data_IF_262552026178
#
_entry.id   IF_262552026178
#
_cell.length_a   1.000
_cell.length_b   1.000
_cell.length_c   1.000
_cell.angle_alpha   90.00
_cell.angle_beta   90.00
_cell.angle_gamma   90.00
#
_symmetry.space_group_name_H-M   'P 1'
#
loop_
_entity.id
_entity.type
_entity.pdbx_description
1 polymer ?
#
# COMPACT_ATOMS: atom_id res chain seq x y z
N UNK A 1 -33.42 4.57 13.42
CA UNK A 1 -32.47 4.89 14.75
C UNK A 1 -31.13 4.84 14.02
N UNK A 2 -30.31 5.55 13.75
CA UNK A 2 -29.27 6.03 12.96
C UNK A 2 -27.94 5.57 14.48
N UNK A 3 -27.52 4.61 14.62
CA UNK A 3 -26.51 4.54 15.74
C UNK A 3 -25.10 5.37 15.17
N UNK A 4 -25.48 6.26 15.04
CA UNK A 4 -24.34 7.38 15.31
C UNK A 4 -23.35 7.32 16.62
N UNK A 5 -22.72 6.25 17.18
CA UNK A 5 -21.36 6.35 17.97
C UNK A 5 -20.53 7.47 17.30
N UNK A 6 -20.28 8.24 18.17
CA UNK A 6 -19.71 9.79 18.16
C UNK A 6 -18.23 9.02 19.22
N UNK A 7 -17.03 8.69 18.74
CA UNK A 7 -15.63 8.69 19.54
C UNK A 7 -15.27 10.26 19.10
N UNK A 8 -14.44 10.54 20.97
CA UNK A 8 -14.49 11.79 20.91
C UNK A 8 -12.87 12.03 19.98
N UNK A 9 -12.04 11.43 18.67
CA UNK A 9 -10.99 11.79 17.51
C UNK A 9 -12.18 11.81 16.72
N UNK A 10 -13.62 11.91 16.15
CA UNK A 10 -13.94 11.39 14.59
C UNK A 10 -14.40 12.46 14.16
N UNK A 11 -14.39 13.80 14.73
CA UNK A 11 -15.18 14.36 13.81
C UNK A 11 -14.09 15.11 12.16
N UNK A 12 -12.90 14.56 12.55
CA UNK A 12 -12.42 14.98 11.85
C UNK A 12 -11.93 13.89 10.41
N UNK A 13 -12.99 13.38 9.09
CA UNK A 13 -11.90 13.51 7.70
C UNK A 13 -12.50 12.55 6.91
N UNK A 14 -13.76 12.56 6.71
CA UNK A 14 -14.53 12.06 5.95
C UNK A 14 -15.20 13.41 5.20
N UNK A 15 -14.86 13.88 4.09
CA UNK A 15 -15.69 14.65 3.30
C UNK A 15 -16.99 14.08 2.79
N UNK A 16 -17.98 15.38 3.45
CA UNK A 16 -19.30 15.11 3.26
C UNK A 16 -19.68 14.59 1.81
N UNK A 17 -19.19 14.74 0.70
CA UNK A 17 -19.02 14.07 -0.72
C UNK A 17 -19.91 12.52 -1.00
N UNK A 18 -19.83 12.22 -0.07
CA UNK A 18 -20.26 10.38 -0.29
C UNK A 18 -21.75 9.99 0.87
N UNK A 19 -22.50 10.10 -0.10
CA UNK A 19 -24.14 10.31 0.19
C UNK A 19 -23.81 9.21 1.20
N UNK A 20 -23.57 7.81 1.34
CA UNK A 20 -23.29 7.06 2.57
C UNK A 20 -22.33 6.28 2.34
N UNK A 21 -21.37 5.78 3.26
CA UNK A 21 -20.59 5.19 3.67
C UNK A 21 -21.10 3.52 3.56
N UNK A 22 -20.01 2.27 3.25
CA UNK A 22 -20.87 0.99 3.27
C UNK A 22 -20.41 0.72 4.79
N UNK A 23 -20.84 -0.23 5.58
CA UNK A 23 -20.69 -0.40 6.97
C UNK A 23 -19.03 -0.80 7.14
N UNK A 24 -18.20 -1.85 5.83
CA UNK A 24 -17.11 -2.05 6.30
C UNK A 24 -15.75 -0.81 5.93
N UNK A 25 -16.68 0.25 4.98
CA UNK A 25 -15.87 1.30 4.93
C UNK A 25 -16.13 2.26 6.21
N UNK A 26 -16.97 2.09 6.95
CA UNK A 26 -17.03 2.56 8.32
C UNK A 26 -16.67 1.64 9.15
N UNK A 27 -15.96 0.80 9.10
CA UNK A 27 -15.17 -0.41 10.17
C UNK A 27 -13.63 -0.03 9.53
N UNK A 28 -13.25 0.76 8.40
CA UNK A 28 -11.72 0.10 8.44
C UNK A 28 -10.82 1.69 9.42
N UNK A 29 -11.36 2.34 9.75
CA UNK A 29 -11.23 3.76 10.22
C UNK A 29 -11.04 2.84 11.86
N UNK A 30 -11.36 2.17 12.06
CA UNK A 30 -11.02 1.39 13.77
C UNK A 30 -10.50 0.49 13.55
N UNK A 31 -10.11 -0.15 12.66
CA UNK A 31 -8.90 -1.10 12.16
C UNK A 31 -7.52 -0.67 12.44
N UNK A 32 -7.54 0.73 11.41
CA UNK A 32 -6.64 0.98 11.05
C UNK A 32 -6.18 2.19 12.95
N UNK A 33 -6.85 2.49 13.22
CA UNK A 33 -6.56 2.75 14.57
C UNK A 33 -6.11 2.09 15.60
N UNK A 34 -6.53 0.61 15.93
CA UNK A 34 -5.86 -0.59 16.27
C UNK A 34 -4.95 -1.29 15.97
N UNK A 35 -4.87 -1.31 14.90
CA UNK A 35 -3.48 -1.52 14.17
C UNK A 35 -2.15 -0.22 14.53
N UNK A 36 -2.21 0.99 14.61
CA UNK A 36 -1.48 1.99 14.99
C UNK A 36 -1.28 1.86 15.99
N UNK A 37 -1.82 1.44 17.05
CA UNK A 37 -1.83 1.27 18.52
C UNK A 37 -1.17 -0.07 18.88
N UNK A 38 -0.77 -1.08 18.08
CA UNK A 38 -0.06 -2.07 18.04
C UNK A 38 0.21 -2.69 16.82
N UNK A 39 1.27 -1.84 16.03
CA UNK A 39 1.86 -2.35 14.75
C UNK A 39 2.74 -3.33 14.32
N UNK A 40 2.97 -3.91 15.51
CA UNK A 40 3.75 -5.06 15.27
C UNK A 40 2.92 -6.42 14.42
N UNK A 41 3.76 -6.30 13.50
CA UNK A 41 3.43 -7.59 12.65
C UNK A 41 2.02 -7.66 11.96
N UNK A 42 1.26 -6.71 11.60
CA UNK A 42 0.27 -7.17 11.17
C UNK A 42 0.02 -6.38 9.92
N UNK A 43 -0.29 -7.31 9.12
CA UNK A 43 -0.65 -7.06 7.09
C UNK A 43 -2.00 -6.80 6.75
N UNK A 44 -2.73 -5.57 6.87
CA UNK A 44 -3.79 -5.50 6.27
C UNK A 44 -4.64 -5.25 4.71
N UNK A 45 -4.81 -6.43 4.34
CA UNK A 45 -5.27 -6.34 2.88
C UNK A 45 -6.56 -6.10 2.68
N UNK A 46 -6.99 -4.80 2.12
CA UNK A 46 -8.22 -4.54 1.42
C UNK A 46 -8.46 -4.65 -0.02
N UNK A 47 -9.54 -5.51 -0.08
CA UNK A 47 -10.17 -5.70 -1.40
C UNK A 47 -11.58 -5.69 -1.34
N UNK A 48 -11.92 -6.11 -2.49
CA UNK A 48 -13.28 -5.43 -3.08
C UNK A 48 -13.49 -5.05 -4.70
N UNK A 49 -14.64 -4.77 -5.30
CA UNK A 49 -14.69 -4.92 -6.62
C UNK A 49 -14.30 -3.45 -7.15
N UNK A 50 -14.66 -3.47 -8.48
CA UNK A 50 -14.02 -1.84 -8.85
C UNK A 50 -15.25 -1.45 -8.45
N UNK A 51 -14.80 0.16 -8.05
CA UNK A 51 -15.83 1.26 -7.87
C UNK A 51 -16.37 0.82 -6.11
N UNK A 52 -16.17 0.03 -5.31
CA UNK A 52 -16.07 0.16 -3.83
C UNK A 52 -15.70 1.11 -3.00
N UNK A 53 -14.78 1.92 -3.58
CA UNK A 53 -14.34 3.11 -3.26
C UNK A 53 -13.25 3.01 -2.01
N UNK A 54 -12.71 1.92 -1.96
CA UNK A 54 -11.09 1.30 -1.18
C UNK A 54 -10.05 2.23 -1.45
N UNK A 55 -9.65 2.55 -2.52
CA UNK A 55 -8.54 3.82 -2.61
C UNK A 55 -9.00 5.17 -1.84
N UNK A 56 -10.28 5.47 -2.06
CA UNK A 56 -10.73 6.50 -1.39
C UNK A 56 -11.00 6.17 0.13
N UNK A 57 -11.36 4.88 0.42
CA UNK A 57 -11.56 4.78 1.85
C UNK A 57 -10.36 5.00 2.50
N UNK A 58 -9.07 3.96 2.10
CA UNK A 58 -7.72 4.29 2.80
C UNK A 58 -7.40 5.57 2.98
N UNK A 59 -7.26 6.25 1.75
CA UNK A 59 -6.43 7.77 1.76
C UNK A 59 -6.96 8.78 2.73
N UNK A 60 -8.64 8.18 2.50
CA UNK A 60 -8.84 9.80 3.50
C UNK A 60 -8.45 9.24 4.82
N UNK A 61 -9.06 8.06 5.47
CA UNK A 61 -8.51 7.73 6.70
C UNK A 61 -6.89 8.24 6.84
N UNK A 62 -6.34 8.30 6.25
CA UNK A 62 -4.65 8.00 6.16
C UNK A 62 -4.14 9.43 6.22
N UNK A 63 -4.93 10.24 5.06
CA UNK A 63 -4.90 11.83 5.71
C UNK A 63 -5.15 12.01 6.52
N UNK A 64 -5.54 11.74 8.04
CA UNK A 64 -5.36 12.36 9.27
C UNK A 64 -4.70 11.31 10.59
N UNK A 65 -3.93 10.62 9.72
CA UNK A 65 -2.68 9.72 10.19
C UNK A 65 -1.36 10.77 10.24
N UNK A 66 -1.23 11.41 11.22
CA UNK A 66 0.13 11.99 11.50
C UNK A 66 1.38 11.47 12.01
N UNK A 67 1.69 10.38 10.86
CA UNK A 67 3.00 9.49 10.87
C UNK A 67 3.59 9.70 9.32
N UNK A 68 5.00 9.23 10.08
CA UNK A 68 5.89 8.83 8.57
C UNK A 68 5.37 7.72 7.34
N UNK A 69 4.44 8.20 6.35
CA UNK A 69 3.89 6.93 5.31
C UNK A 69 5.22 6.97 4.04
N UNK A 70 4.83 5.88 3.46
CA UNK A 70 5.08 5.90 2.05
C UNK A 70 4.06 5.32 1.50
N UNK A 71 3.32 5.80 0.88
CA UNK A 71 2.44 5.39 -0.34
C UNK A 71 2.98 5.44 -1.82
N UNK A 72 2.48 3.75 -2.05
CA UNK A 72 2.92 3.54 -3.35
C UNK A 72 1.96 2.96 -4.23
N UNK A 73 2.07 3.31 -5.76
CA UNK A 73 1.06 2.42 -6.62
C UNK A 73 1.73 1.99 -7.96
N UNK A 74 1.96 1.01 -8.39
CA UNK A 74 2.20 0.53 -9.81
C UNK A 74 2.25 1.78 -10.86
N UNK A 75 1.20 2.61 -11.01
CA UNK A 75 1.15 3.50 -12.02
C UNK A 75 1.07 4.97 -11.66
N UNK A 76 1.39 6.07 -11.87
CA UNK A 76 1.60 7.07 -11.97
C UNK A 76 -0.01 8.08 -11.54
N UNK A 77 -1.06 7.61 -12.66
CA UNK A 77 -2.44 7.88 -12.64
C UNK A 77 -2.82 7.91 -11.06
N UNK A 78 -2.63 6.18 -10.28
CA UNK A 78 -3.04 5.94 -8.93
C UNK A 78 -1.88 6.07 -7.60
N UNK A 79 -1.03 6.43 -8.34
CA UNK A 79 -0.23 7.44 -7.30
C UNK A 79 -0.37 8.66 -7.15
N UNK A 80 -0.73 9.43 -7.88
CA UNK A 80 -1.11 11.02 -8.00
C UNK A 80 -2.46 11.10 -7.19
N UNK A 81 -3.47 9.83 -7.44
CA UNK A 81 -4.62 10.09 -6.83
C UNK A 81 -4.36 9.57 -5.05
N UNK A 82 -3.61 8.87 -4.53
CA UNK A 82 -3.44 8.62 -3.02
C UNK A 82 -1.79 9.99 -2.73
N UNK A 83 -1.61 10.93 -3.19
CA UNK A 83 -0.64 11.54 -2.32
C UNK A 83 0.66 11.21 -2.62
N UNK A 84 0.96 9.46 -3.24
CA UNK A 84 1.82 9.03 -3.13
C UNK A 84 2.92 8.84 -4.25
N UNK A 85 4.03 8.18 -4.39
CA UNK A 85 4.82 7.52 -5.70
C UNK A 85 4.62 6.64 -6.94
N UNK A 86 5.02 6.24 -7.61
CA UNK A 86 5.28 5.15 -7.96
C UNK A 86 5.97 4.31 -7.42
N UNK A 87 5.80 2.71 -7.40
CA UNK A 87 6.82 1.95 -6.97
C UNK A 87 8.13 1.93 -7.45
N UNK A 88 8.21 2.40 -8.71
CA UNK A 88 9.90 2.64 -9.50
C UNK A 88 10.57 3.70 -9.14
N UNK A 89 9.69 5.10 -8.56
CA UNK A 89 10.12 6.25 -7.64
C UNK A 89 10.50 5.85 -6.02
N UNK A 90 9.73 5.62 -5.81
CA UNK A 90 9.83 5.27 -4.21
C UNK A 90 10.79 4.91 -3.71
N UNK A 91 11.17 3.62 -4.39
CA UNK A 91 12.05 2.65 -4.10
C UNK A 91 13.44 2.98 -4.79
N UNK A 92 13.21 3.99 -5.33
CA UNK A 92 14.72 4.13 -6.42
C UNK A 92 15.33 3.50 -6.89
N UNK A 93 14.92 2.29 -7.95
CA UNK A 93 15.64 1.33 -8.40
C UNK A 93 15.92 1.64 -9.56
N UNK A 94 17.01 0.56 -10.41
CA UNK A 94 16.83 1.14 -11.92
C UNK A 94 16.13 0.31 -12.53
N UNK A 95 15.16 0.99 -13.24
CA UNK A 95 14.40 0.18 -14.35
C UNK A 95 14.81 0.23 -15.79
N UNK A 96 16.63 0.22 -16.41
CA UNK A 96 16.65 0.57 -17.17
C UNK A 96 16.61 -0.59 -17.57
N UNK A 97 16.43 -1.01 -19.35
CA UNK A 97 16.69 -2.02 -19.79
C UNK A 97 18.11 -2.59 -19.76
N UNK A 98 18.31 -3.69 -19.40
CA UNK A 98 19.46 -4.78 -18.57
C UNK A 98 19.76 -4.42 -17.27
N UNK A 99 19.00 -3.68 -16.56
CA UNK A 99 19.50 -3.49 -15.25
C UNK A 99 18.97 -4.64 -14.50
N UNK A 100 19.60 -4.76 -13.07
CA UNK A 100 19.55 -6.33 -12.25
C UNK A 100 18.36 -6.51 -12.52
N UNK A 101 17.48 -5.52 -12.11
CA UNK A 101 15.72 -5.60 -12.11
C UNK A 101 14.97 -6.17 -13.64
N UNK A 102 15.19 -5.58 -14.29
CA UNK A 102 14.93 -6.09 -15.59
C UNK A 102 15.27 -7.49 -16.33
N UNK A 103 16.71 -7.38 -15.79
CA UNK A 103 17.00 -9.11 -16.26
C UNK A 103 16.06 -10.31 -14.86
N UNK A 104 16.10 -9.67 -13.96
CA UNK A 104 14.82 -10.84 -12.78
C UNK A 104 13.56 -10.38 -13.14
N UNK A 105 13.02 -9.50 -13.66
CA UNK A 105 11.75 -9.36 -14.10
C UNK A 105 11.70 -10.21 -15.09
N UNK A 106 12.35 -10.73 -16.22
CA UNK A 106 12.66 -11.29 -17.39
C UNK A 106 12.35 -13.16 -17.29
N UNK A 107 13.83 -13.00 -15.71
CA UNK A 107 13.93 -14.34 -15.58
C UNK A 107 12.64 -14.74 -14.74
N UNK A 108 11.72 -14.47 -13.95
CA UNK A 108 10.81 -14.59 -13.18
C UNK A 108 9.33 -14.48 -13.58
N UNK A 109 9.18 -13.80 -14.92
CA UNK A 109 8.30 -13.73 -15.62
C UNK A 109 7.09 -15.05 -15.57
N UNK A 110 7.68 -15.94 -15.91
CA UNK A 110 6.87 -17.47 -16.17
C UNK A 110 7.21 -18.12 -14.65
N UNK A 111 8.05 -17.74 -13.67
CA UNK A 111 7.92 -18.77 -12.53
C UNK A 111 6.66 -18.60 -11.71
N UNK A 112 6.22 -19.64 -10.90
CA UNK A 112 4.96 -19.41 -10.54
C UNK A 112 5.54 -20.34 -8.93
N UNK A 113 6.40 -21.01 -8.65
CA UNK A 113 7.23 -21.23 -6.95
C UNK A 113 7.64 -19.54 -6.82
N UNK A 114 6.92 -19.15 -5.68
CA UNK A 114 7.02 -18.70 -4.97
C UNK A 114 8.26 -18.32 -4.44
N UNK A 115 8.74 -19.56 -3.52
CA UNK A 115 10.11 -20.05 -3.17
C UNK A 115 11.13 -19.07 -3.81
N UNK A 116 11.13 -19.91 -5.27
CA UNK A 116 12.11 -19.49 -5.96
C UNK A 116 12.02 -18.56 -6.66
N UNK A 117 11.33 -17.29 -6.33
CA UNK A 117 10.94 -15.85 -7.05
C UNK A 117 11.74 -14.93 -5.97
N UNK A 118 11.36 -15.62 -4.69
CA UNK A 118 11.95 -15.09 -2.86
C UNK A 118 13.49 -15.34 -3.41
N UNK A 119 13.83 -16.49 -3.22
CA UNK A 119 15.27 -16.93 -3.86
C UNK A 119 16.03 -15.94 -4.47
N UNK A 120 15.31 -15.96 -5.76
CA UNK A 120 16.48 -15.13 -7.29
C UNK A 120 16.48 -13.66 -6.95
N UNK A 121 15.41 -13.31 -6.16
CA UNK A 121 14.92 -12.05 -6.25
C UNK A 121 16.21 -11.37 -4.91
N UNK A 122 16.57 -12.13 -4.13
CA UNK A 122 17.72 -11.37 -3.07
C UNK A 122 18.41 -11.04 -3.43
N UNK A 123 18.84 -10.81 -4.56
CA UNK A 123 20.16 -10.00 -5.60
C UNK A 123 19.46 -8.19 -5.31
N UNK A 124 18.64 -8.32 -5.11
CA UNK A 124 17.30 -6.67 -5.42
C UNK A 124 17.56 -5.92 -4.02
N UNK A 125 17.78 -6.92 -2.96
CA UNK A 125 18.18 -6.04 -1.54
C UNK A 125 19.46 -5.32 -1.94
N UNK A 126 20.09 -5.21 -2.50
CA UNK A 126 21.54 -4.55 -2.62
C UNK A 126 21.30 -2.65 -3.31
N UNK A 127 20.19 -3.25 -3.86
CA UNK A 127 19.78 -1.87 -4.94
C UNK A 127 18.83 -0.93 -4.23
N UNK A 128 18.03 -1.77 -3.39
CA UNK A 128 17.75 -0.56 -2.98
C UNK A 128 18.28 0.72 -2.17
N UNK A 129 17.94 1.76 -2.56
CA UNK A 129 18.34 3.07 -2.23
C UNK A 129 17.54 3.90 -1.16
N UNK A 130 16.46 3.47 -0.79
CA UNK A 130 15.90 3.66 0.34
C UNK A 130 16.36 4.02 1.93
N UNK A 131 16.29 5.26 1.88
CA UNK A 131 16.79 5.58 3.39
C UNK A 131 15.92 6.13 4.62
N UNK A 132 14.52 6.18 4.52
CA UNK A 132 13.97 6.91 4.92
C UNK A 132 12.89 5.38 5.42
N UNK A 133 12.48 4.59 6.64
CA UNK A 133 12.25 3.99 7.29
C UNK A 133 10.69 4.17 7.64
N UNK A 134 9.81 4.49 6.42
CA UNK A 134 8.37 5.00 6.90
C UNK A 134 7.93 3.75 7.89
N UNK A 135 6.77 4.26 8.57
CA UNK A 135 6.12 3.58 9.79
C UNK A 135 4.71 2.84 9.23
N UNK A 136 4.24 3.01 8.06
CA UNK A 136 3.36 3.02 7.60
C UNK A 136 4.02 2.75 5.82
N UNK A 137 3.75 1.58 5.08
CA UNK A 137 4.14 1.21 3.69
C UNK A 137 2.33 0.88 3.30
N UNK A 138 2.11 1.41 1.95
CA UNK A 138 0.67 1.50 1.52
C UNK A 138 1.26 1.04 0.10
N UNK A 139 0.55 0.25 -0.20
CA UNK A 139 0.81 -0.28 -2.01
C UNK A 139 -0.73 -0.59 -2.41
N UNK A 140 -1.57 0.92 -3.47
CA UNK A 140 -2.66 0.37 -4.12
C UNK A 140 -2.10 -0.76 -5.28
N UNK A 141 -3.34 -0.82 -5.89
CA UNK A 141 -3.61 -1.85 -6.97
C UNK A 141 -1.96 -3.27 -7.13
N UNK A 142 -1.97 -3.23 -5.69
CA UNK A 142 -1.14 -4.74 -5.15
C UNK A 142 -1.09 -5.64 -6.08
N UNK A 143 -2.23 -6.16 -7.05
CA UNK A 143 -2.50 -7.27 -7.53
C UNK A 143 -1.89 -7.21 -9.09
N UNK A 144 -0.96 -5.99 -9.33
CA UNK A 144 -0.49 -5.53 -10.70
C UNK A 144 1.32 -5.54 -9.93
N UNK A 145 1.66 -5.59 -8.56
CA UNK A 145 3.03 -5.98 -8.70
C UNK A 145 3.62 -7.14 -8.46
N UNK A 146 4.58 -7.87 -8.76
CA UNK A 146 5.03 -9.09 -8.63
C UNK A 146 4.74 -9.28 -6.87
N UNK A 147 4.67 -10.55 -6.80
CA UNK A 147 4.64 -10.98 -5.61
C UNK A 147 6.05 -10.92 -4.88
N UNK A 148 6.61 -11.36 -5.13
CA UNK A 148 8.32 -10.96 -4.82
C UNK A 148 9.11 -9.86 -4.19
N UNK A 149 8.34 -8.46 -5.07
CA UNK A 149 8.72 -7.19 -4.99
C UNK A 149 7.83 -7.20 -3.61
N UNK A 150 6.93 -7.33 -3.73
CA UNK A 150 5.81 -6.86 -2.74
C UNK A 150 6.72 -7.39 -1.12
N UNK A 151 7.53 -9.02 -1.31
CA UNK A 151 8.05 -9.28 -0.12
C UNK A 151 9.20 -8.69 0.23
N UNK A 152 10.06 -8.14 -0.57
CA UNK A 152 11.36 -7.72 0.07
C UNK A 152 10.71 -6.03 0.27
N UNK A 153 9.62 -5.37 0.47
CA UNK A 153 8.95 -4.04 0.48
C UNK A 153 8.56 -3.91 1.85
N UNK A 154 8.04 -4.91 2.34
CA UNK A 154 7.62 -5.69 3.54
C UNK A 154 8.71 -6.39 5.01
N UNK A 155 9.65 -6.60 4.28
CA UNK A 155 10.99 -6.72 5.29
C UNK A 155 11.92 -5.79 5.85
#
# INVERSE_FOLDING_TARGET
MTHEWKHPCYEIGFQKQVDTLTPSQLAFPYLLHAWLLQPAHQLVLVAGGPGSGKTYTVTQCLNHVQIPQLRMAYTARVACKMQGQTIHSALKLDWSKESALDKLFKELELETDSQVCIQKSNGLMQEFRCFARPQVVIIDEIGMVAHWLVYWIIQ
#
